data_IF_025356000471
#
_entry.id   IF_025356000471
#
_cell.length_a   1.000
_cell.length_b   1.000
_cell.length_c   1.000
_cell.angle_alpha   90.00
_cell.angle_beta   90.00
_cell.angle_gamma   90.00
#
_symmetry.space_group_name_H-M   'P 1'
#
loop_
_entity.id
_entity.type
_entity.pdbx_description
1 polymer ?
#
# COMPACT_ATOMS: atom_id res chain seq x y z
N UNK A 1 2.41 -0.22 -11.22
CA UNK A 1 2.94 0.59 -11.35
C UNK A 1 4.72 1.07 -11.14
N UNK A 2 5.23 0.17 -10.23
CA UNK A 2 7.16 0.30 -10.02
C UNK A 2 7.51 0.06 -11.94
N UNK A 3 7.04 -0.55 -12.77
CA UNK A 3 7.26 -0.91 -14.40
C UNK A 3 7.19 0.78 -15.03
N UNK A 4 6.13 1.54 -14.51
CA UNK A 4 5.50 2.77 -15.01
C UNK A 4 6.48 3.59 -14.53
N UNK A 5 7.17 3.78 -13.30
CA UNK A 5 7.87 4.74 -12.59
C UNK A 5 9.42 4.73 -13.53
N UNK A 6 9.46 2.82 -13.52
CA UNK A 6 11.11 2.62 -13.94
C UNK A 6 11.00 3.69 -15.34
N UNK A 7 10.60 2.99 -16.26
CA UNK A 7 10.26 3.67 -17.81
C UNK A 7 10.13 5.47 -17.75
N UNK A 8 9.31 5.86 -16.88
CA UNK A 8 9.44 7.24 -16.26
C UNK A 8 11.15 7.91 -16.02
N UNK A 9 11.85 6.93 -15.52
CA UNK A 9 12.59 7.53 -14.43
C UNK A 9 13.90 6.81 -16.00
N UNK A 10 13.60 5.88 -17.08
CA UNK A 10 14.26 5.67 -18.48
C UNK A 10 14.13 6.78 -19.23
N UNK A 11 13.08 7.40 -19.30
CA UNK A 11 12.77 8.67 -20.64
C UNK A 11 13.43 9.77 -19.99
N UNK A 12 13.72 9.90 -18.56
CA UNK A 12 14.40 10.70 -17.82
C UNK A 12 16.01 10.76 -17.95
N UNK A 13 16.34 10.07 -18.60
CA UNK A 13 17.95 9.64 -18.70
C UNK A 13 18.36 9.53 -16.99
N UNK A 14 17.78 9.13 -16.06
CA UNK A 14 18.48 8.99 -14.91
C UNK A 14 19.44 7.85 -14.77
N UNK A 15 20.83 8.11 -14.28
CA UNK A 15 22.08 7.52 -14.20
C UNK A 15 21.65 6.70 -12.62
N UNK A 16 21.22 5.39 -13.03
CA UNK A 16 21.48 4.98 -12.00
C UNK A 16 22.45 4.27 -10.66
N UNK A 17 21.93 5.45 -9.37
CA UNK A 17 22.90 5.82 -8.17
C UNK A 17 21.97 4.82 -7.45
N UNK A 18 23.17 4.68 -5.93
CA UNK A 18 22.59 4.15 -4.77
C UNK A 18 21.68 4.49 -4.45
N UNK A 19 20.98 5.86 -4.54
CA UNK A 19 20.30 6.58 -3.93
C UNK A 19 19.07 6.40 -4.59
N UNK A 20 19.14 6.10 -6.07
CA UNK A 20 17.59 5.50 -6.98
C UNK A 20 17.22 4.08 -6.51
N UNK A 21 18.30 3.38 -6.14
CA UNK A 21 18.01 2.00 -6.07
C UNK A 21 17.50 1.84 -4.16
N UNK A 22 17.55 2.76 -3.69
CA UNK A 22 16.98 2.57 -2.71
C UNK A 22 15.47 3.46 -2.95
N UNK A 23 15.53 4.40 -2.87
CA UNK A 23 14.19 5.18 -3.77
C UNK A 23 13.23 4.39 -4.08
N UNK A 24 13.77 3.13 -5.14
CA UNK A 24 12.81 2.43 -6.17
C UNK A 24 12.35 1.05 -4.90
N UNK A 25 12.93 0.98 -4.04
CA UNK A 25 12.27 -0.24 -2.93
C UNK A 25 11.73 0.49 -2.32
N UNK A 26 11.59 1.59 -1.79
CA UNK A 26 10.40 2.11 -0.40
C UNK A 26 9.42 2.67 -2.02
N UNK A 27 9.71 3.21 -2.70
CA UNK A 27 8.57 3.18 -3.87
C UNK A 27 7.74 1.95 -4.56
N UNK A 28 8.63 0.63 -4.56
CA UNK A 28 7.95 -0.54 -4.42
C UNK A 28 6.59 -0.82 -2.98
N UNK A 29 7.24 -0.41 -1.77
CA UNK A 29 5.80 -0.34 -0.73
C UNK A 29 5.07 0.41 -0.82
N UNK A 30 5.51 2.16 -1.14
CA UNK A 30 4.42 2.92 -1.13
C UNK A 30 3.08 3.00 -2.49
N UNK A 31 3.60 1.79 -3.27
CA UNK A 31 2.69 2.30 -4.41
C UNK A 31 1.64 1.01 -4.84
N UNK A 32 1.98 -0.10 -3.15
CA UNK A 32 0.81 -0.97 -2.71
C UNK A 32 0.45 -0.76 -2.15
N UNK A 33 0.81 -0.05 -1.09
CA UNK A 33 0.15 1.01 0.05
C UNK A 33 -1.42 1.56 -0.48
N UNK A 34 -1.69 2.24 -1.78
CA UNK A 34 -2.67 2.96 -2.15
C UNK A 34 -3.60 1.49 -2.83
N UNK A 35 -3.44 1.15 -3.36
CA UNK A 35 -3.93 -0.45 -3.63
C UNK A 35 -4.99 -1.24 -2.80
N UNK A 36 -3.91 -1.46 -1.91
CA UNK A 36 -4.14 -2.24 -0.64
C UNK A 36 -5.21 -1.28 0.12
N UNK A 37 -5.25 -0.18 0.50
CA UNK A 37 -6.58 0.69 1.06
C UNK A 37 -7.62 0.51 0.32
N UNK A 38 -7.65 1.58 -1.15
CA UNK A 38 -8.67 0.71 -1.86
C UNK A 38 -9.14 -0.42 -2.02
N UNK A 39 -8.68 -1.47 -1.80
CA UNK A 39 -8.63 -3.27 -1.94
C UNK A 39 -9.95 -3.11 -0.37
N UNK A 40 -9.07 -2.48 0.51
CA UNK A 40 -9.53 -2.76 1.92
C UNK A 40 -10.97 -2.05 2.32
N UNK A 41 -11.34 -0.52 1.39
CA UNK A 41 -12.08 0.15 1.49
C UNK A 41 -13.65 -0.79 0.57
N UNK A 42 -12.96 -1.67 -0.62
CA UNK A 42 -14.09 -2.78 -1.17
C UNK A 42 -14.43 -3.54 -0.39
N UNK A 43 -13.67 -4.46 0.80
CA UNK A 43 -14.12 -5.19 1.73
C UNK A 43 -14.58 -4.75 2.52
N UNK A 44 -14.58 -3.68 3.18
CA UNK A 44 -15.51 -2.79 4.43
C UNK A 44 -16.82 -2.62 3.69
N UNK A 45 -16.87 -1.96 2.51
CA UNK A 45 -18.30 -2.04 1.58
C UNK A 45 -19.04 -2.94 1.64
N UNK A 46 -18.47 -4.20 1.82
CA UNK A 46 -19.18 -5.40 1.13
C UNK A 46 -19.22 -6.26 2.29
N UNK A 47 -18.99 -5.69 3.37
CA UNK A 47 -19.01 -6.41 4.88
C UNK A 47 -20.13 -5.31 5.35
N UNK A 48 -20.70 -3.89 4.92
CA UNK A 48 -22.14 -3.08 5.28
C UNK A 48 -22.90 -3.44 4.57
N UNK A 49 -23.02 -3.83 3.74
CA UNK A 49 -24.04 -4.63 2.62
C UNK A 49 -24.60 -6.01 2.68
N UNK A 50 -23.91 -6.65 3.60
CA UNK A 50 -24.35 -8.20 3.54
C UNK A 50 -25.31 -7.84 5.37
N UNK A 51 -25.24 -6.62 5.97
CA UNK A 51 -25.37 -6.71 6.99
C UNK A 51 -27.03 -5.63 6.76
N UNK A 52 -27.48 -5.26 5.65
CA UNK A 52 -28.52 -4.21 5.83
C UNK A 52 -29.04 -4.05 4.62
N UNK A 53 -30.05 -5.05 4.32
CA UNK A 53 -30.70 -4.77 3.17
C UNK A 53 -30.76 -4.76 1.49
N UNK A 54 -29.90 -5.55 0.73
CA UNK A 54 -29.48 -5.52 -0.02
C UNK A 54 -30.58 -6.18 -1.10
N UNK A 55 -31.69 -5.96 -1.51
CA UNK A 55 -32.54 -6.39 -2.61
C UNK A 55 -32.24 -8.08 -3.43
N UNK A 56 -32.36 -9.20 -2.86
CA UNK A 56 -31.52 -10.24 -4.07
C UNK A 56 -32.41 -10.69 -5.35
N UNK A 57 -32.50 -9.32 -6.01
CA UNK A 57 -32.88 -9.39 -7.57
C UNK A 57 -31.79 -8.59 -8.33
N UNK A 58 -30.40 -7.88 -7.77
CA UNK A 58 -29.55 -6.93 -8.70
C UNK A 58 -28.51 -8.13 -9.18
N UNK A 59 -27.94 -8.17 -10.71
CA UNK A 59 -27.11 -8.85 -11.25
C UNK A 59 -25.60 -8.65 -10.27
N UNK A 60 -25.15 -9.67 -10.12
CA UNK A 60 -23.54 -9.86 -9.42
C UNK A 60 -22.69 -8.97 -10.16
N UNK A 61 -22.62 -8.01 -11.43
CA UNK A 61 -21.72 -7.02 -11.92
C UNK A 61 -21.63 -5.83 -11.34
N UNK A 62 -23.44 -5.36 -11.34
CA UNK A 62 -23.47 -4.24 -10.74
C UNK A 62 -23.56 -4.36 -8.99
N UNK A 63 -23.82 -5.17 -8.40
CA UNK A 63 -23.19 -5.17 -7.01
C UNK A 63 -21.59 -4.72 -6.64
N UNK A 64 -20.61 -5.41 -7.78
CA UNK A 64 -19.97 -5.31 -7.54
C UNK A 64 -18.97 -4.03 -8.19
N UNK A 65 -19.85 -3.19 -8.87
CA UNK A 65 -19.62 -1.77 -9.34
C UNK A 65 -19.77 -0.84 -7.71
N UNK A 66 -21.00 -1.12 -7.69
CA UNK A 66 -21.67 0.18 -6.33
C UNK A 66 -20.70 -0.10 -5.29
N UNK A 67 -20.25 -1.56 -4.74
CA UNK A 67 -19.49 -1.55 -3.80
C UNK A 67 -17.98 -1.02 -4.15
N UNK A 68 -17.66 -0.99 -5.39
CA UNK A 68 -16.34 -0.53 -5.73
C UNK A 68 -16.54 1.17 -6.13
N UNK A 69 -17.74 1.75 -6.88
CA UNK A 69 -18.01 3.18 -6.27
C UNK A 69 -18.02 3.35 -4.88
N UNK A 70 -18.45 2.90 -3.82
CA UNK A 70 -18.76 3.52 -2.29
C UNK A 70 -17.25 3.91 -1.78
N UNK A 71 -16.34 2.30 -2.17
CA UNK A 71 -15.13 2.19 -1.64
C UNK A 71 -14.32 3.19 -2.02
N UNK A 72 -14.61 3.13 -3.45
CA UNK A 72 -13.36 4.89 -3.99
C UNK A 72 -14.03 6.01 -3.61
N UNK A 73 -15.28 6.35 -3.37
CA UNK A 73 -15.59 7.55 -3.00
C UNK A 73 -15.22 8.04 -1.08
N UNK A 74 -15.78 6.94 -0.52
CA UNK A 74 -15.06 6.94 0.92
C UNK A 74 -13.49 6.86 1.22
N UNK A 75 -12.82 5.77 0.54
CA UNK A 75 -11.78 5.86 1.17
C UNK A 75 -10.48 6.25 0.33
N UNK A 76 -10.88 6.94 -1.48
CA UNK A 76 -10.16 7.59 -2.32
C UNK A 76 -9.91 9.46 -2.01
N UNK A 77 -10.73 9.62 -1.10
CA UNK A 77 -10.33 11.24 -0.56
C UNK A 77 -9.56 10.77 0.23
N UNK A 78 -9.22 9.89 1.45
CA UNK A 78 -8.10 9.68 2.33
C UNK A 78 -6.91 9.18 1.42
N UNK A 79 -7.10 8.74 0.42
CA UNK A 79 -5.86 8.37 -0.45
C UNK A 79 -5.04 9.09 -1.20
N UNK A 80 -6.48 10.36 -1.97
CA UNK A 80 -5.75 11.75 -2.08
C UNK A 80 -5.33 12.35 -1.15
N UNK A 81 -5.87 12.73 -0.22
CA UNK A 81 -5.20 13.55 1.05
C UNK A 81 -3.73 12.98 1.49
N UNK A 82 -3.53 11.79 1.91
CA UNK A 82 -2.55 10.98 1.85
C UNK A 82 -1.24 11.68 0.50
N UNK A 83 -1.33 11.31 -1.03
CA UNK A 83 -0.76 11.68 -1.57
C UNK A 83 -0.44 13.50 -1.51
N UNK A 84 -1.55 13.87 -1.45
CA UNK A 84 -1.26 15.49 -1.12
C UNK A 84 -0.17 15.69 -0.62
N UNK A 85 -0.60 15.10 1.00
CA UNK A 85 0.61 15.10 2.09
C UNK A 85 1.95 14.50 1.81
N UNK A 86 2.14 13.82 1.10
CA UNK A 86 3.05 13.52 0.59
C UNK A 86 3.97 14.06 -0.46
N UNK A 87 3.33 14.77 -1.49
CA UNK A 87 3.85 15.88 -2.32
C UNK A 87 4.25 16.91 -1.92
N UNK A 88 3.45 17.45 -0.97
CA UNK A 88 4.09 18.72 -0.06
C UNK A 88 5.37 18.60 0.63
N UNK A 89 5.50 17.08 1.84
CA UNK A 89 6.33 17.13 2.16
C UNK A 89 7.53 16.79 1.03
N UNK A 90 7.68 16.51 -0.17
CA UNK A 90 8.81 16.86 -1.43
C UNK A 90 9.23 18.04 -1.26
N UNK A 91 8.30 19.21 -1.39
CA UNK A 91 8.82 20.74 -1.38
C UNK A 91 9.66 21.32 -0.66
N UNK A 92 10.28 20.93 0.85
CA UNK A 92 11.18 21.45 1.39
C UNK A 92 12.46 20.11 0.84
N UNK A 93 12.13 19.13 0.67
CA UNK A 93 13.43 18.41 -0.01
C UNK A 93 13.74 18.96 -1.59
N UNK A 94 13.24 19.19 -1.72
CA UNK A 94 14.02 19.82 -2.84
C UNK A 94 14.53 21.39 -2.87
N UNK A 95 14.58 21.81 -1.34
CA UNK A 95 15.34 23.00 -1.41
C UNK A 95 16.42 22.68 -0.72
N UNK A 96 16.74 20.97 -0.19
CA UNK A 96 17.83 20.79 0.02
C UNK A 96 19.12 20.87 -0.75
N UNK A 97 20.28 21.00 0.06
CA UNK A 97 21.66 21.02 -0.36
C UNK A 97 22.19 19.98 -0.87
N UNK A 98 21.66 18.92 -0.10
CA UNK A 98 22.29 17.48 0.12
C UNK A 98 21.10 16.45 -1.44
N UNK A 99 22.10 16.83 -2.50
CA UNK A 99 21.87 16.16 -3.93
C UNK A 99 21.00 15.10 -3.88
N UNK A 100 21.45 13.96 -3.09
CA UNK A 100 20.42 12.69 -2.44
C UNK A 100 18.76 12.93 -2.22
N UNK A 101 18.85 13.64 -1.13
CA UNK A 101 17.47 14.07 -0.85
C UNK A 101 16.36 15.14 -2.05
N UNK A 102 17.24 15.97 -2.96
CA UNK A 102 16.36 16.13 -3.90
C UNK A 102 16.21 15.21 -4.82
N UNK A 103 16.82 14.74 -5.50
CA UNK A 103 16.76 13.39 -6.27
C UNK A 103 15.63 12.53 -5.62
N UNK A 104 15.75 12.24 -4.34
CA UNK A 104 14.80 11.28 -3.87
C UNK A 104 13.79 12.11 -3.83
N UNK A 105 13.11 13.13 -3.24
CA UNK A 105 11.81 13.73 -3.37
C UNK A 105 11.46 13.88 -4.30
N UNK A 106 11.99 14.17 -5.57
CA UNK A 106 11.61 14.09 -7.15
C UNK A 106 11.12 12.87 -7.32
N UNK A 107 11.53 11.48 -7.06
CA UNK A 107 11.67 10.12 -7.30
C UNK A 107 10.20 10.13 -7.14
N UNK A 108 10.13 10.32 -5.21
CA UNK A 108 8.66 10.20 -4.81
C UNK A 108 7.51 10.78 -4.75
N UNK A 109 7.85 12.10 -5.55
CA UNK A 109 6.56 12.96 -6.37
C UNK A 109 5.96 11.88 -7.39
N UNK A 110 7.11 11.82 -8.26
CA UNK A 110 6.47 11.07 -9.58
C UNK A 110 5.75 9.76 -9.35
N UNK A 111 6.30 9.20 -8.61
CA UNK A 111 5.25 7.99 -8.19
C UNK A 111 4.33 8.27 -7.57
N UNK A 112 3.61 9.27 -6.12
CA UNK A 112 3.06 9.42 -5.84
C UNK A 112 1.90 9.61 -6.53
N UNK A 113 1.94 10.88 -8.07
CA UNK A 113 1.35 10.87 -8.67
C UNK A 113 0.92 9.99 -9.56
N UNK A 114 1.51 9.00 -10.07
CA UNK A 114 1.74 8.12 -11.27
C UNK A 114 0.45 6.83 -10.05
N UNK A 115 1.10 6.52 -9.17
CA UNK A 115 0.33 5.77 -7.97
C UNK A 115 -1.05 5.86 -7.70
N UNK A 116 -1.18 7.11 -7.38
CA UNK A 116 -2.71 7.90 -7.18
C UNK A 116 -3.62 7.78 -8.09
N UNK A 117 -3.20 8.42 -9.57
CA UNK A 117 -3.95 7.81 -10.96
C UNK A 117 -4.04 6.40 -11.54
N UNK A 118 -3.39 5.54 -11.01
CA UNK A 118 -3.67 4.26 -11.55
C UNK A 118 -4.60 3.81 -10.75
N UNK A 119 -4.55 3.97 -8.99
CA UNK A 119 -5.15 3.35 -8.12
C UNK A 119 -6.43 3.85 -7.98
N UNK A 120 -6.70 4.92 -8.64
CA UNK A 120 -8.03 5.26 -8.90
C UNK A 120 -9.24 4.61 -10.56
N UNK A 121 -7.93 4.27 -10.87
CA UNK A 121 -8.59 4.32 -12.48
C UNK A 121 -8.70 2.78 -12.21
N UNK A 122 -7.17 2.22 -12.94
CA UNK A 122 -7.04 0.34 -13.28
C UNK A 122 -7.64 -0.29 -11.43
N UNK A 123 -7.05 0.30 -11.00
CA UNK A 123 -7.83 -0.07 -9.29
C UNK A 123 -9.30 -0.63 -9.26
N UNK A 124 -9.90 0.70 -9.48
CA UNK A 124 -11.47 0.46 -8.97
C UNK A 124 -11.73 -0.40 -10.68
N UNK A 125 -11.54 -0.01 -11.62
CA UNK A 125 -12.00 -1.06 -12.76
C UNK A 125 -11.63 -2.39 -13.01
N UNK A 126 -10.73 -2.47 -12.16
CA UNK A 126 -10.48 -3.82 -12.02
C UNK A 126 -11.08 -5.08 -10.69
N UNK A 127 -11.08 -3.77 -9.65
CA UNK A 127 -12.17 -4.36 -8.52
C UNK A 127 -13.73 -4.55 -9.12
N UNK A 128 -13.97 -3.49 -10.01
CA UNK A 128 -15.49 -3.51 -10.31
C UNK A 128 -15.58 -4.48 -11.59
N UNK A 129 -15.06 -5.31 -12.12
CA UNK A 129 -14.83 -6.66 -12.98
C UNK A 129 -14.18 -7.84 -12.46
N UNK A 130 -13.23 -7.21 -11.81
CA UNK A 130 -12.46 -8.99 -11.32
C UNK A 130 -12.31 -9.43 -9.83
N UNK A 131 -13.26 -7.80 -9.28
CA UNK A 131 -13.67 -8.08 -7.34
C UNK A 131 -14.34 -9.31 -7.04
N UNK A 132 -14.26 -9.77 -6.23
CA UNK A 132 -14.97 -10.93 -5.12
C UNK A 132 -16.65 -9.87 -4.73
N UNK A 133 -17.72 -10.96 -5.27
CA UNK A 133 -18.82 -11.00 -5.02
C UNK A 133 -19.44 -10.78 -3.26
N UNK A 134 -18.45 -11.64 -3.09
CA UNK A 134 -19.01 -12.17 -1.52
C UNK A 134 -18.04 -12.84 -0.75
N UNK A 135 -17.02 -12.27 -0.15
CA UNK A 135 -16.01 -12.86 0.46
C UNK A 135 -16.89 -12.34 2.00
N UNK A 136 -17.00 -13.56 2.84
CA UNK A 136 -16.99 -13.61 4.17
C UNK A 136 -15.89 -14.01 4.51
N UNK A 137 -14.96 -13.07 5.60
CA UNK A 137 -13.84 -13.51 6.30
C UNK A 137 -14.14 -14.41 7.68
N UNK A 138 -13.84 -15.36 7.43
CA UNK A 138 -13.92 -16.13 9.01
C UNK A 138 -13.48 -15.48 9.86
N UNK A 139 -13.90 -15.18 11.31
CA UNK A 139 -13.12 -14.30 12.19
C UNK A 139 -11.78 -14.74 13.01
N UNK A 140 -12.17 -16.56 13.04
CA UNK A 140 -11.62 -17.66 13.81
C UNK A 140 -10.15 -17.92 12.79
N UNK A 141 -10.23 -17.32 11.31
CA UNK A 141 -8.77 -17.65 10.70
C UNK A 141 -8.25 -16.53 10.86
N UNK A 142 -8.60 -15.11 11.23
CA UNK A 142 -7.80 -14.13 11.35
C UNK A 142 -7.29 -13.91 13.12
N UNK A 143 -7.74 -14.59 13.66
CA UNK A 143 -7.54 -15.12 15.47
C UNK A 143 -6.66 -15.89 15.42
N UNK A 144 -6.52 -16.96 14.55
CA UNK A 144 -5.43 -18.31 14.24
C UNK A 144 -4.23 -17.83 13.63
N UNK A 145 -4.42 -16.86 12.58
CA UNK A 145 -2.66 -16.24 11.91
C UNK A 145 -2.66 -14.84 12.81
N UNK A 146 -3.06 -14.53 13.56
CA UNK A 146 -2.54 -13.56 14.78
C UNK A 146 -1.79 -13.87 15.96
N UNK A 147 -2.40 -15.88 16.68
CA UNK A 147 -2.02 -16.16 17.02
C UNK A 147 -0.31 -16.88 17.11
N UNK A 148 -0.11 -17.22 15.71
CA UNK A 148 0.99 -17.52 14.97
C UNK A 148 1.90 -16.91 14.59
N UNK A 149 1.27 -15.37 14.47
CA UNK A 149 2.42 -14.26 14.45
C UNK A 149 3.07 -13.97 15.70
N UNK A 150 2.04 -14.09 16.86
CA UNK A 150 2.83 -13.75 17.99
C UNK A 150 3.92 -14.80 18.63
N UNK A 151 3.83 -16.02 18.36
CA UNK A 151 4.32 -17.39 18.98
C UNK A 151 5.73 -17.24 18.19
N UNK A 152 5.73 -16.82 16.78
CA UNK A 152 6.69 -16.39 15.91
C UNK A 152 7.74 -15.37 16.76
N UNK A 153 7.28 -14.27 16.69
CA UNK A 153 7.53 -12.85 17.05
C UNK A 153 7.76 -13.27 18.25
N UNK A 154 7.18 -14.18 19.54
CA UNK A 154 7.83 -14.33 21.00
C UNK A 154 8.60 -15.38 20.99
N UNK A 155 9.20 -16.18 19.70
CA UNK A 155 10.28 -17.31 19.60
C UNK A 155 11.14 -16.66 19.21
N UNK A 156 11.26 -15.54 18.00
CA UNK A 156 12.19 -15.27 17.99
C UNK A 156 12.97 -13.85 18.55
N UNK A 157 12.15 -13.18 19.88
CA UNK A 157 12.41 -12.70 20.67
C UNK A 157 13.19 -13.55 21.66
N UNK A 158 12.85 -14.92 22.23
CA UNK A 158 13.49 -15.34 22.96
C UNK A 158 14.49 -16.16 22.55
N UNK A 159 14.74 -16.28 21.13
CA UNK A 159 16.28 -16.88 20.57
C UNK A 159 17.07 -15.92 20.61
N UNK A 160 16.75 -14.60 20.22
CA UNK A 160 17.59 -13.22 20.10
C UNK A 160 18.25 -13.09 21.92
N UNK A 161 16.69 -13.14 23.17
CA UNK A 161 17.36 -12.97 24.13
C UNK A 161 18.37 -14.16 24.98
N UNK A 162 18.44 -15.18 24.04
CA UNK A 162 19.20 -16.04 24.55
C UNK A 162 20.35 -15.91 24.03
N UNK A 163 20.40 -15.75 22.80
CA UNK A 163 21.54 -15.48 21.99
C UNK A 163 22.37 -14.17 22.61
N UNK A 164 21.39 -13.39 22.72
CA UNK A 164 22.46 -12.05 23.93
C UNK A 164 23.18 -12.06 24.98
N UNK A 165 22.90 -13.33 25.92
CA UNK A 165 22.92 -13.60 26.80
C UNK A 165 24.53 -14.77 26.68
N UNK A 166 24.52 -15.17 25.38
CA UNK A 166 25.74 -15.88 25.38
C UNK A 166 26.47 -15.18 24.70
N UNK A 167 26.13 -14.31 24.44
CA UNK A 167 27.82 -13.29 24.23
C UNK A 167 28.07 -12.15 24.98
N UNK A 168 28.75 -13.01 26.15
CA UNK A 168 29.49 -12.23 27.28
C UNK A 168 31.23 -11.99 26.76
N UNK A 169 31.67 -10.80 26.56
CA UNK A 169 32.72 -9.94 26.71
C UNK A 169 33.68 -10.91 26.10
N UNK A 170 33.87 -10.46 24.83
CA UNK A 170 35.04 -10.50 24.08
C UNK A 170 34.96 -9.23 22.48
N UNK A 171 36.02 -8.39 22.74
CA UNK A 171 36.82 -8.25 23.84
C UNK A 171 37.12 -6.45 23.42
N UNK A 172 38.13 -6.12 24.40
CA UNK A 172 38.53 -4.86 24.40
C UNK A 172 38.77 -4.38 23.28
#
# INVERSE_FOLDING_TARGET
>A
MVCLVVAVMYWLGWEMGAVEAISLSILVGSSVDYCLHLVEGYLLAGDADTSGLANHNSESSIKRQLRTLEAANHVGVAIVSSAVTTVISTIPLFFCVIVPFAKFGQIVAINTAISIAFTLTVTTALLATMGPSDFTRPPRAVLKAALVVLIMGVCGGLLWWTGSQFAPDTLI
#
